data_IF_088311464407
#
_entry.id   IF_088311464407
#
_cell.length_a   1.000
_cell.length_b   1.000
_cell.length_c   1.000
_cell.angle_alpha   90.00
_cell.angle_beta   90.00
_cell.angle_gamma   90.00
#
_symmetry.space_group_name_H-M   'P 1'
#
loop_
_entity.id
_entity.type
_entity.pdbx_description
1 polymer ?
#
# COMPACT_ATOMS: atom_id res chain seq x y z
N UNK A 1 25.64 52.40 4.34
CA UNK A 1 25.12 50.95 4.77
C UNK A 1 24.35 50.57 4.38
N UNK A 2 24.42 49.56 3.39
CA UNK A 2 22.53 48.88 3.53
C UNK A 2 22.62 47.51 4.60
N UNK A 3 22.36 47.31 5.50
CA UNK A 3 21.68 46.58 6.13
C UNK A 3 20.69 45.54 4.90
N UNK A 4 21.56 44.54 4.72
CA UNK A 4 21.01 43.46 4.16
C UNK A 4 19.50 43.15 5.18
N UNK A 5 18.56 43.46 4.57
CA UNK A 5 17.35 42.72 5.04
C UNK A 5 17.37 40.80 4.52
N UNK A 6 17.79 39.92 5.65
CA UNK A 6 18.08 38.41 5.45
C UNK A 6 16.58 38.27 5.15
N UNK A 7 15.35 37.96 4.23
CA UNK A 7 14.16 37.82 4.19
C UNK A 7 14.52 36.12 4.35
N UNK A 8 14.18 35.43 5.68
CA UNK A 8 14.34 34.19 5.44
C UNK A 8 13.01 33.53 5.20
N UNK A 9 13.37 33.44 4.02
CA UNK A 9 12.41 32.68 3.21
C UNK A 9 11.82 31.57 3.75
N UNK A 10 10.46 31.26 4.70
CA UNK A 10 10.30 29.82 5.31
C UNK A 10 10.36 28.68 3.96
N UNK A 11 11.02 27.72 4.29
CA UNK A 11 11.40 26.46 3.16
C UNK A 11 9.26 26.07 3.38
N UNK A 12 8.93 26.07 1.93
CA UNK A 12 7.39 25.33 1.96
C UNK A 12 7.59 24.36 2.39
N UNK A 13 6.57 23.53 3.29
CA UNK A 13 6.57 22.34 3.81
C UNK A 13 5.79 21.27 2.46
N UNK A 14 6.70 19.92 2.73
CA UNK A 14 6.71 18.90 1.88
C UNK A 14 5.88 17.84 1.94
N UNK A 15 4.75 18.32 2.78
CA UNK A 15 4.06 16.68 3.60
C UNK A 15 3.09 17.10 3.14
N UNK A 16 3.02 15.24 2.91
CA UNK A 16 1.23 15.07 1.90
C UNK A 16 0.45 14.15 2.74
N UNK A 17 -0.65 13.92 2.14
CA UNK A 17 -1.54 13.40 2.55
C UNK A 17 -2.00 12.55 1.39
N UNK A 18 -1.56 10.90 1.29
CA UNK A 18 -1.86 9.70 0.16
C UNK A 18 -3.30 8.82 0.14
N UNK A 19 -4.60 9.05 -0.22
CA UNK A 19 -5.65 8.48 0.00
C UNK A 19 -6.01 8.03 -1.09
N UNK A 20 -7.02 6.76 -0.99
CA UNK A 20 -6.97 5.86 -2.00
C UNK A 20 -7.36 4.13 -1.79
N UNK A 21 -7.77 3.47 -2.05
CA UNK A 21 -8.05 2.07 -1.99
C UNK A 21 -7.03 1.17 -1.77
N UNK A 22 -6.87 -0.22 -1.13
CA UNK A 22 -5.75 -0.96 -0.87
C UNK A 22 -5.27 -1.05 -2.56
N UNK A 23 -4.11 -1.63 -2.23
CA UNK A 23 -3.33 -1.80 -3.12
C UNK A 23 -3.20 -0.75 -4.79
N UNK A 24 -3.83 0.38 -4.31
CA UNK A 24 -3.87 1.40 -5.38
C UNK A 24 -2.09 1.85 -5.67
N UNK A 25 -0.97 1.40 -4.58
CA UNK A 25 0.63 1.41 -5.20
C UNK A 25 0.54 3.07 -4.02
N UNK A 26 0.04 3.87 -3.33
CA UNK A 26 0.36 4.66 -2.11
C UNK A 26 1.49 4.68 -1.83
N UNK A 27 1.85 3.20 -1.25
CA UNK A 27 3.93 2.94 -0.69
C UNK A 27 4.48 3.09 -1.85
N UNK A 28 4.29 2.60 -2.71
CA UNK A 28 4.98 2.53 -3.96
C UNK A 28 5.66 4.13 -4.54
N UNK A 29 4.25 4.80 -4.64
CA UNK A 29 4.65 5.84 -5.20
C UNK A 29 5.49 7.41 -4.04
N UNK A 30 5.06 6.88 -2.84
CA UNK A 30 5.41 6.94 -1.56
C UNK A 30 7.12 7.26 -1.57
N UNK A 31 7.44 6.11 -1.67
CA UNK A 31 9.08 5.82 -2.13
C UNK A 31 9.39 6.62 -2.79
N UNK A 32 8.69 6.65 -4.30
CA UNK A 32 9.44 7.57 -5.27
C UNK A 32 9.06 8.95 -5.26
N UNK A 33 8.16 9.60 -4.50
CA UNK A 33 8.20 10.67 -4.02
C UNK A 33 9.11 11.20 -2.94
N UNK A 34 9.82 10.15 -2.06
CA UNK A 34 10.61 10.56 -1.39
C UNK A 34 12.20 10.33 -1.77
N UNK A 35 12.48 9.62 -3.02
CA UNK A 35 13.63 9.77 -3.68
C UNK A 35 13.85 10.89 -4.44
N UNK A 36 12.43 11.38 -4.96
CA UNK A 36 12.35 13.15 -5.81
C UNK A 36 12.95 14.24 -5.02
N UNK A 37 12.43 14.20 -3.91
CA UNK A 37 12.58 14.94 -2.69
C UNK A 37 14.15 14.84 -2.26
N UNK A 38 14.77 13.84 -2.30
CA UNK A 38 16.07 13.56 -1.96
C UNK A 38 17.14 14.16 -2.96
N UNK A 39 16.65 13.80 -4.61
CA UNK A 39 17.29 14.67 -5.48
C UNK A 39 16.95 16.27 -5.81
N UNK A 40 16.11 16.60 -5.46
CA UNK A 40 15.79 17.73 -5.40
C UNK A 40 16.85 18.56 -4.22
N UNK A 41 16.95 17.76 -3.15
CA UNK A 41 17.75 18.62 -2.20
C UNK A 41 16.73 19.45 -0.78
N UNK A 42 15.39 18.33 -1.02
CA UNK A 42 14.50 19.01 -0.32
C UNK A 42 14.86 18.42 0.72
N UNK A 43 14.88 17.10 1.25
CA UNK A 43 15.91 15.99 1.90
C UNK A 43 16.99 15.46 1.88
N UNK A 44 17.68 15.51 3.06
CA UNK A 44 19.16 15.55 2.88
C UNK A 44 19.49 14.04 2.26
N UNK A 45 18.65 12.99 1.62
CA UNK A 45 18.64 11.82 1.75
C UNK A 45 17.48 11.28 1.95
N UNK A 46 17.22 10.28 1.01
CA UNK A 46 16.33 8.95 0.47
C UNK A 46 15.79 8.05 1.15
N UNK A 47 16.13 8.49 2.68
CA UNK A 47 16.03 7.51 3.38
C UNK A 47 14.19 7.54 3.99
N UNK A 48 13.77 6.18 4.10
CA UNK A 48 12.21 6.36 3.62
C UNK A 48 11.50 4.92 5.19
N UNK A 49 11.16 5.44 6.19
CA UNK A 49 10.83 5.34 7.29
C UNK A 49 9.22 4.41 6.44
N UNK A 50 8.80 3.43 6.88
CA UNK A 50 7.03 2.98 6.59
C UNK A 50 6.62 2.86 8.07
N UNK A 51 5.88 3.30 8.79
CA UNK A 51 5.40 3.33 9.99
C UNK A 51 3.81 2.86 9.99
N UNK A 52 3.11 2.34 11.13
CA UNK A 52 2.29 2.24 11.37
C UNK A 52 1.34 2.67 12.75
N UNK A 53 0.48 2.59 13.37
CA UNK A 53 0.19 2.90 14.67
C UNK A 53 1.49 2.10 15.68
N UNK A 54 1.40 1.21 14.93
CA UNK A 54 1.93 0.16 15.83
C UNK A 54 3.45 0.28 16.55
N UNK A 55 3.99 1.46 15.59
CA UNK A 55 5.21 1.72 15.86
C UNK A 55 5.32 3.16 16.30
N UNK A 56 4.24 3.83 16.42
CA UNK A 56 4.30 5.14 17.00
C UNK A 56 3.39 5.47 18.30
N UNK A 57 2.66 4.24 18.78
CA UNK A 57 2.11 4.09 19.99
C UNK A 57 2.78 3.30 20.95
N UNK A 58 3.16 3.86 22.28
CA UNK A 58 3.95 3.03 23.39
C UNK A 58 2.57 1.87 24.13
N UNK A 59 2.85 0.89 25.14
CA UNK A 59 1.77 0.09 25.83
C UNK A 59 1.84 0.79 27.25
N UNK A 60 2.75 1.85 27.79
CA UNK A 60 2.68 2.84 28.78
C UNK A 60 2.39 3.81 28.39
N UNK A 61 2.15 5.45 29.70
CA UNK A 61 1.60 6.88 29.46
C UNK A 61 2.87 6.89 29.33
N UNK A 62 3.62 8.32 28.84
CA UNK A 62 4.68 8.76 28.16
C UNK A 62 5.67 7.71 27.67
N UNK A 63 5.52 6.50 27.00
CA UNK A 63 6.08 6.29 25.81
C UNK A 63 5.73 6.73 24.60
N UNK A 64 4.62 6.82 24.48
CA UNK A 64 4.15 7.41 22.71
C UNK A 64 4.97 8.45 22.68
N UNK A 65 5.11 9.93 23.47
CA UNK A 65 5.80 10.96 23.21
C UNK A 65 7.41 10.22 23.00
N UNK A 66 8.18 9.52 23.36
CA UNK A 66 9.53 9.05 23.54
C UNK A 66 9.71 8.60 21.70
N UNK A 67 8.85 7.51 21.51
CA UNK A 67 8.86 6.70 20.46
C UNK A 67 8.59 7.81 19.29
N UNK A 68 7.86 8.66 19.26
CA UNK A 68 7.62 9.42 17.95
C UNK A 68 8.57 10.60 17.75
N UNK A 69 9.18 10.99 19.26
CA UNK A 69 11.07 11.49 18.80
C UNK A 69 11.68 11.24 17.92
N UNK A 70 12.35 9.28 18.71
CA UNK A 70 13.05 8.97 18.80
C UNK A 70 13.22 8.68 16.93
N UNK A 71 11.42 8.07 16.36
CA UNK A 71 11.11 8.33 15.09
C UNK A 71 11.90 9.07 13.84
N UNK A 72 10.97 10.84 14.26
CA UNK A 72 11.56 12.15 14.02
C UNK A 72 13.47 11.81 14.09
N UNK A 73 14.36 11.93 15.30
CA UNK A 73 15.16 11.84 15.10
C UNK A 73 16.30 10.85 14.15
N UNK A 74 15.84 9.53 14.11
CA UNK A 74 16.25 8.57 13.34
C UNK A 74 16.23 8.64 11.99
N UNK A 75 15.14 9.51 11.27
CA UNK A 75 14.69 9.99 10.16
C UNK A 75 15.17 11.69 9.66
N UNK A 76 15.35 11.88 10.59
CA UNK A 76 16.21 13.22 10.58
C UNK A 76 16.60 13.62 8.54
N UNK A 77 15.84 14.48 8.30
CA UNK A 77 16.15 14.96 7.16
C UNK A 77 15.38 13.70 5.94
N UNK A 78 15.08 12.73 6.08
CA UNK A 78 14.31 11.61 5.15
C UNK A 78 13.26 12.15 5.15
N UNK A 79 12.13 10.73 4.65
CA UNK A 79 10.59 10.87 4.75
C UNK A 79 10.64 9.51 5.63
N UNK A 80 9.48 9.94 6.35
CA UNK A 80 8.18 9.21 7.00
C UNK A 80 6.99 8.96 6.27
N UNK A 81 6.77 7.57 6.46
CA UNK A 81 5.45 7.40 5.62
C UNK A 81 4.69 6.25 6.98
N UNK A 82 3.44 7.09 7.19
CA UNK A 82 2.74 6.35 8.26
C UNK A 82 1.38 6.24 7.31
N UNK A 83 1.07 4.88 7.54
CA UNK A 83 0.38 4.16 6.66
C UNK A 83 -1.13 3.88 7.83
N UNK A 84 -2.37 3.86 7.10
CA UNK A 84 -3.62 3.72 7.94
C UNK A 84 -3.55 4.78 9.33
N UNK A 85 -3.12 6.43 8.94
CA UNK A 85 -2.61 6.99 9.67
C UNK A 85 -3.96 7.23 10.50
N UNK A 86 -5.25 7.57 9.66
CA UNK A 86 -6.18 7.67 10.83
C UNK A 86 -6.65 6.75 12.02
N UNK A 87 -5.82 5.54 11.84
CA UNK A 87 -5.33 4.74 12.93
C UNK A 87 -5.52 4.92 14.74
N UNK A 88 -4.75 6.51 14.50
CA UNK A 88 -3.90 7.33 15.55
C UNK A 88 -5.21 7.69 16.32
N UNK A 89 -6.35 7.86 15.33
CA UNK A 89 -7.71 8.50 15.85
C UNK A 89 -9.11 7.47 15.91
N UNK A 90 -8.80 6.64 16.29
CA UNK A 90 -9.75 5.67 15.69
C UNK A 90 -10.89 5.64 16.94
N UNK A 91 -10.37 6.13 18.12
CA UNK A 91 -11.66 5.77 19.74
C UNK A 91 -11.11 7.23 20.33
N UNK A 92 -12.25 8.20 20.42
CA UNK A 92 -11.78 9.18 21.43
C UNK A 92 -11.15 9.07 22.99
N UNK A 93 -11.39 7.69 23.36
CA UNK A 93 -10.81 7.45 24.61
C UNK A 93 -9.04 7.08 24.53
N UNK A 94 -8.64 7.10 23.15
CA UNK A 94 -7.73 6.27 23.12
C UNK A 94 -6.26 7.68 23.02
N UNK A 95 -6.12 8.01 24.47
CA UNK A 95 -4.71 8.70 24.76
C UNK A 95 -3.52 8.76 24.16
N UNK A 96 -3.15 7.33 23.25
CA UNK A 96 -1.69 6.75 22.90
C UNK A 96 -1.97 7.87 21.61
N UNK A 97 -3.35 6.94 20.94
CA UNK A 97 -3.28 8.05 19.63
C UNK A 97 -3.28 9.24 19.78
N UNK A 98 -3.65 10.04 20.57
CA UNK A 98 -3.92 11.56 20.55
C UNK A 98 -2.45 12.06 20.90
N UNK A 99 -1.68 11.48 21.73
CA UNK A 99 -0.12 11.48 22.24
C UNK A 99 0.60 12.08 20.96
N UNK A 100 0.28 10.24 20.18
CA UNK A 100 1.22 10.57 19.39
C UNK A 100 1.02 11.53 18.19
N UNK A 101 -0.61 12.07 17.90
CA UNK A 101 -0.70 13.36 17.14
C UNK A 101 0.32 14.51 17.24
N UNK A 102 -0.06 14.87 18.49
CA UNK A 102 0.42 16.00 19.10
C UNK A 102 1.76 16.04 19.25
N UNK A 103 2.68 14.76 19.51
CA UNK A 103 4.12 14.96 19.08
C UNK A 103 4.65 14.78 17.62
N UNK A 104 3.87 14.41 16.87
CA UNK A 104 4.11 14.51 15.48
C UNK A 104 3.78 16.16 14.80
N UNK A 105 2.83 16.73 15.23
CA UNK A 105 2.69 17.79 14.76
C UNK A 105 3.98 19.14 15.32
N UNK A 106 4.51 18.38 16.76
CA UNK A 106 5.71 19.45 17.09
C UNK A 106 6.96 18.74 16.23
N UNK A 107 6.99 17.94 15.62
CA UNK A 107 7.55 17.06 14.84
C UNK A 107 8.08 17.82 13.64
N UNK A 108 6.55 18.00 13.12
CA UNK A 108 6.15 18.75 11.58
C UNK A 108 6.84 20.26 11.82
N UNK A 109 7.09 20.82 12.90
CA UNK A 109 7.06 22.25 13.17
C UNK A 109 8.60 22.17 13.27
N UNK A 110 9.43 21.33 14.26
CA UNK A 110 10.58 21.74 14.43
C UNK A 110 12.00 20.81 13.79
N UNK A 111 11.31 20.21 12.89
CA UNK A 111 12.53 19.33 11.71
C UNK A 111 11.71 19.74 10.02
N UNK A 112 11.76 21.31 9.93
CA UNK A 112 11.52 21.46 8.44
C UNK A 112 11.94 20.26 7.39
N UNK A 113 13.13 19.89 7.89
CA UNK A 113 13.99 19.45 6.72
C UNK A 113 13.26 17.55 6.60
N UNK A 114 12.55 16.90 7.41
CA UNK A 114 11.67 15.80 7.39
C UNK A 114 10.58 15.54 7.22
N UNK A 115 10.61 15.14 5.51
CA UNK A 115 8.97 14.87 5.01
C UNK A 115 7.92 13.58 6.12
N UNK A 116 7.10 13.99 5.81
CA UNK A 116 5.69 13.00 6.59
C UNK A 116 4.43 13.00 5.51
N UNK A 117 4.48 11.67 5.08
CA UNK A 117 3.31 11.75 4.34
C UNK A 117 2.25 10.75 4.95
N UNK A 118 1.32 11.09 5.32
CA UNK A 118 0.34 10.04 5.84
C UNK A 118 -0.68 9.24 4.68
N UNK A 119 -0.61 8.01 5.15
CA UNK A 119 -1.64 7.56 4.01
C UNK A 119 -2.77 6.96 4.42
N UNK A 120 -3.88 6.56 3.96
CA UNK A 120 -5.16 5.88 3.84
C UNK A 120 -6.64 5.88 3.14
N UNK A 121 -7.69 5.18 3.88
CA UNK A 121 -8.73 5.44 2.98
C UNK A 121 -9.38 6.99 2.80
N UNK A 122 -9.84 7.44 1.38
CA UNK A 122 -10.24 8.93 1.79
C UNK A 122 -10.94 9.40 2.75
N UNK A 123 -12.27 8.56 3.42
CA UNK A 123 -13.43 9.24 3.98
C UNK A 123 -12.64 9.33 5.64
N UNK A 124 -12.11 8.18 5.53
CA UNK A 124 -11.49 8.26 6.92
C UNK A 124 -9.93 9.04 7.69
N UNK A 125 -9.08 9.38 5.82
CA UNK A 125 -8.09 10.39 6.21
C UNK A 125 -9.23 11.96 6.24
N UNK A 126 -10.32 11.80 5.64
CA UNK A 126 -11.35 13.66 5.44
C UNK A 126 -11.05 13.39 7.68
N UNK A 127 -12.12 12.97 8.05
CA UNK A 127 -11.75 12.58 9.47
C UNK A 127 -11.15 12.75 10.06
N UNK A 128 -9.61 11.94 9.77
CA UNK A 128 -9.09 12.22 10.46
C UNK A 128 -8.04 13.51 10.68
N UNK A 129 -8.02 14.21 9.30
CA UNK A 129 -7.91 15.62 9.32
C UNK A 129 -8.70 16.68 10.21
N UNK A 130 -9.71 16.86 9.67
CA UNK A 130 -10.98 17.41 10.68
C UNK A 130 -10.73 17.28 11.92
N UNK A 131 -10.60 15.95 12.57
CA UNK A 131 -10.77 16.22 14.20
C UNK A 131 -8.97 17.21 14.39
N UNK A 132 -8.26 17.04 13.83
CA UNK A 132 -6.95 17.56 13.75
C UNK A 132 -6.19 18.78 13.28
N UNK A 133 -6.93 19.85 13.53
CA UNK A 133 -6.56 21.25 12.64
C UNK A 133 -4.96 21.35 12.55
N UNK A 134 -4.96 21.26 13.62
CA UNK A 134 -3.12 21.18 13.49
C UNK A 134 -2.13 20.56 12.44
N UNK A 135 -2.70 19.38 12.20
CA UNK A 135 -1.69 18.40 11.08
C UNK A 135 -2.70 19.03 9.72
N UNK A 136 -4.24 19.13 9.75
CA UNK A 136 -4.47 19.91 8.63
C UNK A 136 -3.82 21.23 8.03
N UNK A 137 -3.23 22.03 8.89
CA UNK A 137 -2.62 23.21 8.44
C UNK A 137 -1.15 23.49 7.86
N UNK A 138 -0.69 22.23 8.47
CA UNK A 138 0.54 21.63 7.70
C UNK A 138 0.98 20.76 6.95
N UNK A 139 -0.52 20.11 6.26
CA UNK A 139 0.16 19.01 5.15
C UNK A 139 -0.42 20.10 3.73
N UNK A 140 0.14 20.43 2.99
CA UNK A 140 -0.40 22.11 1.88
C UNK A 140 -0.76 20.55 0.53
N UNK A 141 -0.18 19.35 0.51
CA UNK A 141 -0.12 18.21 -0.67
C UNK A 141 -1.49 17.03 -0.18
N UNK A 142 -1.95 17.25 -1.25
CA UNK A 142 -3.20 16.14 -1.23
C UNK A 142 -3.40 15.26 -2.45
N UNK A 143 -2.57 14.08 -2.37
CA UNK A 143 -3.13 13.21 -3.87
C UNK A 143 -4.22 11.82 -3.33
N UNK A 144 -4.78 11.89 -4.47
CA UNK A 144 -5.75 10.85 -4.28
C UNK A 144 -5.36 9.85 -5.59
N UNK A 145 -5.43 8.87 -5.03
CA UNK A 145 -5.06 7.55 -5.75
C UNK A 145 -6.52 6.99 -6.19
N UNK A 146 -6.87 7.13 -7.80
CA UNK A 146 -7.89 6.58 -8.28
C UNK A 146 -7.79 4.72 -7.87
N UNK A 147 -8.57 4.36 -8.49
CA UNK A 147 -8.89 2.64 -8.38
C UNK A 147 -8.30 2.67 -9.74
N UNK A 148 -7.33 1.07 -10.37
CA UNK A 148 -7.05 1.07 -11.64
C UNK A 148 -8.19 0.48 -12.47
N UNK A 149 -8.05 0.70 -13.43
CA UNK A 149 -8.85 0.52 -14.62
C UNK A 149 -8.50 -0.94 -14.87
N UNK A 150 -9.81 -2.13 -15.75
CA UNK A 150 -9.46 -3.15 -16.05
C UNK A 150 -8.49 -3.84 -16.86
N UNK A 151 -7.58 -2.65 -17.71
CA UNK A 151 -6.67 -3.19 -18.54
C UNK A 151 -5.19 -2.93 -17.68
N UNK A 152 -4.99 -1.63 -16.85
CA UNK A 152 -4.05 -1.25 -15.96
C UNK A 152 -3.88 -2.82 -15.17
N UNK A 153 -5.10 -3.09 -14.27
CA UNK A 153 -5.11 -4.50 -13.78
C UNK A 153 -4.20 -5.88 -14.26
N UNK A 154 -4.76 -5.59 -15.94
CA UNK A 154 -4.12 -7.41 -16.47
C UNK A 154 -2.88 -6.60 -16.68
N UNK A 155 -2.36 -5.55 -16.76
CA UNK A 155 -0.78 -5.46 -17.00
C UNK A 155 -0.06 -5.33 -15.60
N UNK A 156 -0.84 -5.05 -14.70
CA UNK A 156 -0.48 -5.28 -13.17
C UNK A 156 -0.12 -6.94 -12.74
N UNK A 157 -1.31 -7.76 -13.19
CA UNK A 157 -1.15 -9.11 -13.26
C UNK A 157 0.15 -9.19 -14.21
N UNK A 158 0.34 -9.25 -15.62
CA UNK A 158 0.67 -10.00 -16.18
C UNK A 158 2.68 -9.65 -15.55
N UNK A 159 3.09 -8.51 -14.87
CA UNK A 159 3.74 -8.16 -14.28
C UNK A 159 4.29 -9.13 -13.03
N UNK A 160 3.16 -9.24 -12.39
CA UNK A 160 3.41 -10.05 -11.03
C UNK A 160 3.59 -11.80 -11.52
N UNK A 161 3.13 -11.78 -12.60
CA UNK A 161 3.15 -13.48 -13.11
C UNK A 161 4.70 -13.46 -13.73
N UNK A 162 4.89 -12.42 -14.48
CA UNK A 162 6.33 -12.85 -15.19
C UNK A 162 7.30 -12.80 -13.82
N UNK A 163 7.31 -11.47 -12.58
CA UNK A 163 8.18 -11.47 -11.36
C UNK A 163 8.03 -13.46 -10.71
N UNK A 164 6.84 -14.11 -10.99
CA UNK A 164 7.30 -15.63 -10.58
C UNK A 164 7.64 -16.64 -11.83
N UNK A 165 8.21 -15.81 -12.82
CA UNK A 165 8.48 -16.85 -14.03
C UNK A 165 7.12 -17.19 -14.77
N UNK A 166 6.12 -16.43 -14.69
CA UNK A 166 4.92 -16.95 -15.49
C UNK A 166 4.20 -16.06 -16.62
N UNK A 167 3.77 -16.73 -17.62
CA UNK A 167 3.15 -15.60 -18.51
C UNK A 167 1.57 -15.87 -18.73
N UNK A 168 0.93 -14.89 -18.52
CA UNK A 168 -0.52 -15.01 -18.76
C UNK A 168 -0.91 -15.21 -20.42
N UNK A 169 -2.14 -16.53 -20.43
CA UNK A 169 -2.47 -16.39 -21.92
C UNK A 169 -3.39 -15.66 -22.57
N UNK A 170 -3.88 -15.77 -23.78
CA UNK A 170 -4.81 -14.72 -24.58
C UNK A 170 -6.40 -14.87 -23.77
N UNK A 171 -6.55 -15.84 -23.74
CA UNK A 171 -7.96 -16.37 -22.83
C UNK A 171 -7.86 -16.22 -21.75
N UNK A 172 -6.53 -16.01 -21.25
CA UNK A 172 -6.29 -15.82 -19.43
C UNK A 172 -6.90 -14.24 -19.32
N UNK A 173 -6.32 -14.25 -20.29
CA UNK A 173 -6.27 -11.97 -20.25
C UNK A 173 -7.61 -11.79 -20.44
N UNK A 174 -8.68 -12.51 -21.66
CA UNK A 174 -9.46 -11.97 -21.50
C UNK A 174 -10.48 -12.08 -20.35
N UNK A 175 -10.36 -13.28 -19.76
CA UNK A 175 -10.90 -14.00 -18.23
C UNK A 175 -10.89 -12.85 -17.66
N UNK A 176 -9.52 -12.17 -16.88
CA UNK A 176 -9.08 -11.63 -16.11
C UNK A 176 -9.66 -10.46 -16.44
N UNK A 177 -10.00 -9.45 -17.11
CA UNK A 177 -10.95 -8.76 -18.05
C UNK A 177 -12.30 -8.37 -17.88
N UNK A 178 -12.92 -9.80 -17.94
CA UNK A 178 -14.36 -9.91 -17.24
C UNK A 178 -14.45 -9.80 -15.98
N UNK A 179 -13.59 -10.19 -15.15
CA UNK A 179 -13.42 -10.61 -13.68
C UNK A 179 -13.33 -9.00 -12.92
N UNK A 180 -11.99 -8.28 -13.87
CA UNK A 180 -11.97 -7.08 -13.47
C UNK A 180 -13.00 -6.19 -13.53
N UNK A 181 -13.67 -6.12 -14.79
CA UNK A 181 -14.64 -5.33 -14.82
C UNK A 181 -16.18 -5.18 -13.80
N UNK A 182 -16.60 -6.47 -12.98
CA UNK A 182 -16.83 -7.00 -12.19
C UNK A 182 -16.32 -6.32 -10.85
N UNK A 183 -15.45 -6.82 -10.58
CA UNK A 183 -15.05 -6.84 -8.88
C UNK A 183 -14.66 -4.88 -8.87
N UNK A 184 -14.22 -4.59 -9.93
CA UNK A 184 -14.17 -2.41 -9.61
C UNK A 184 -15.33 -1.95 -8.97
N UNK A 185 -16.39 -2.50 -9.36
CA UNK A 185 -17.37 -2.33 -9.17
C UNK A 185 -18.10 -2.36 -7.26
N UNK A 186 -17.13 -3.15 -6.72
CA UNK A 186 -17.01 -3.49 -5.55
C UNK A 186 -16.15 -2.21 -4.23
N UNK A 187 -17.20 -1.85 -3.62
CA UNK A 187 -16.82 -0.99 -2.50
C UNK A 187 -15.48 -1.57 -2.10
N UNK A 188 -14.43 -0.86 -1.99
CA UNK A 188 -13.11 -1.18 -0.66
C UNK A 188 -12.48 -1.99 -2.21
N UNK A 189 -12.50 -1.72 -2.92
CA UNK A 189 -11.93 -3.09 -4.43
C UNK A 189 -10.30 -2.83 -3.77
N UNK A 190 -9.35 -3.94 -4.32
CA UNK A 190 -8.52 -4.30 -3.67
C UNK A 190 -7.43 -3.82 -4.44
N UNK A 191 -7.93 -3.64 -5.65
CA UNK A 191 -6.34 -3.08 -7.02
C UNK A 191 -5.26 -4.03 -7.00
N UNK A 192 -3.87 -3.69 -7.05
CA UNK A 192 -2.70 -4.60 -7.04
C UNK A 192 -3.19 -5.52 -6.27
N UNK A 193 -3.44 -5.76 -4.81
CA UNK A 193 -3.76 -6.75 -3.87
C UNK A 193 -4.73 -7.44 -4.49
N UNK A 194 -5.76 -7.41 -4.91
CA UNK A 194 -6.56 -8.35 -6.14
C UNK A 194 -5.66 -9.34 -6.92
N UNK A 195 -4.95 -8.36 -7.52
CA UNK A 195 -4.17 -9.07 -8.55
C UNK A 195 -3.18 -10.07 -7.93
N UNK A 196 -2.51 -9.87 -7.34
CA UNK A 196 -1.44 -10.33 -6.43
C UNK A 196 -2.36 -12.01 -6.04
N UNK A 197 -3.25 -11.70 -5.70
CA UNK A 197 -4.23 -13.41 -5.19
C UNK A 197 -4.88 -14.07 -6.04
N UNK A 198 -5.16 -13.04 -7.29
CA UNK A 198 -5.72 -13.95 -8.24
C UNK A 198 -4.44 -14.74 -8.82
N UNK A 199 -3.52 -14.02 -9.13
CA UNK A 199 -2.07 -14.65 -9.97
C UNK A 199 -1.70 -15.56 -9.29
N UNK A 200 -1.12 -15.53 -7.92
CA UNK A 200 -0.78 -16.45 -6.85
C UNK A 200 -1.78 -17.96 -6.75
N UNK A 201 -3.19 -17.39 -6.77
CA UNK A 201 -3.87 -18.44 -6.67
C UNK A 201 -3.90 -19.45 -8.32
N UNK A 202 -3.84 -18.97 -9.24
CA UNK A 202 -3.80 -19.62 -10.30
C UNK A 202 -2.43 -20.36 -10.63
N UNK A 203 -1.36 -20.07 -9.94
CA UNK A 203 0.08 -20.29 -9.90
C UNK A 203 -0.27 -21.98 -9.19
N UNK A 204 -1.04 -21.73 -7.89
CA UNK A 204 -1.12 -22.67 -6.61
C UNK A 204 -2.20 -23.74 -7.87
N UNK A 205 -3.05 -23.70 -8.40
CA UNK A 205 -3.97 -24.51 -9.39
C UNK A 205 -3.13 -25.14 -10.49
N UNK A 206 -2.44 -23.99 -11.28
CA UNK A 206 -1.73 -24.83 -12.12
C UNK A 206 -0.55 -26.06 -11.90
N UNK A 207 0.49 -25.65 -10.63
CA UNK A 207 0.56 -26.81 -9.75
C UNK A 207 0.05 -27.77 -9.02
N UNK A 208 -1.03 -27.87 -8.42
CA UNK A 208 -2.01 -28.82 -8.32
C UNK A 208 -2.06 -29.66 -9.57
N UNK A 209 -2.47 -29.32 -10.69
CA UNK A 209 -2.91 -29.56 -11.71
C UNK A 209 -1.90 -30.51 -12.54
N UNK A 210 -0.77 -29.87 -12.20
CA UNK A 210 0.45 -30.92 -12.92
C UNK A 210 1.03 -31.91 -11.57
N UNK A 211 0.40 -31.95 -10.80
CA UNK A 211 0.98 -32.99 -9.81
C UNK A 211 2.35 -32.32 -8.59
N UNK A 212 2.47 -31.06 -8.81
CA UNK A 212 3.23 -30.67 -7.96
C UNK A 212 2.97 -30.18 -6.83
N UNK A 213 3.34 -30.46 -5.89
CA UNK A 213 2.59 -29.55 -4.01
C UNK A 213 3.64 -28.76 -4.04
N UNK A 214 4.41 -28.10 -4.08
CA UNK A 214 5.26 -27.33 -3.48
C UNK A 214 5.81 -26.39 -5.26
N UNK A 215 4.91 -25.24 -5.42
CA UNK A 215 5.13 -23.90 -6.58
C UNK A 215 6.75 -23.68 -6.70
N UNK A 216 7.48 -23.85 -5.45
CA UNK A 216 9.06 -23.56 -5.28
C UNK A 216 10.03 -24.81 -6.07
N UNK A 217 9.02 -25.75 -6.60
CA UNK A 217 10.10 -26.73 -7.14
C UNK A 217 9.33 -27.26 -8.26
N UNK A 218 8.97 -26.69 -9.13
CA UNK A 218 8.06 -27.33 -10.61
C UNK A 218 9.31 -27.74 -11.63
N UNK A 219 10.32 -27.23 -11.25
CA UNK A 219 11.39 -27.43 -12.41
C UNK A 219 12.28 -28.93 -12.26
N UNK A 220 11.36 -29.38 -10.78
CA UNK A 220 12.55 -30.80 -10.31
C UNK A 220 11.68 -31.92 -10.66
N UNK A 221 10.18 -31.57 -10.52
CA UNK A 221 9.43 -32.56 -10.37
C UNK A 221 8.93 -33.13 -12.24
N UNK A 222 9.00 -31.91 -12.94
CA UNK A 222 8.39 -32.46 -14.40
C UNK A 222 9.43 -32.99 -15.30
N UNK A 223 9.30 -34.41 -16.06
CA UNK A 223 9.63 -35.22 -16.89
C UNK A 223 9.66 -33.82 -18.34
N UNK A 224 10.78 -33.11 -18.90
CA UNK A 224 11.41 -32.17 -19.62
C UNK A 224 10.32 -32.83 -21.08
N UNK A 225 10.29 -33.97 -21.15
CA UNK A 225 9.45 -34.69 -22.23
C UNK A 225 8.61 -34.62 -22.29
N UNK A 226 7.54 -34.56 -21.34
CA UNK A 226 5.91 -34.44 -21.31
C UNK A 226 5.90 -33.08 -21.36
N UNK A 227 6.07 -32.04 -21.43
CA UNK A 227 5.93 -30.34 -21.27
C UNK A 227 7.14 -30.09 -22.08
N UNK A 228 6.39 -28.91 -22.72
CA UNK A 228 6.62 -27.52 -23.58
C UNK A 228 7.46 -26.52 -22.29
N UNK A 229 8.13 -25.98 -22.19
CA UNK A 229 8.65 -24.97 -21.15
C UNK A 229 7.41 -23.89 -21.32
N UNK A 230 6.52 -23.72 -22.41
CA UNK A 230 5.33 -23.06 -22.55
C UNK A 230 4.27 -22.97 -22.05
N UNK A 231 4.07 -24.49 -21.70
CA UNK A 231 3.29 -25.22 -21.32
C UNK A 231 3.19 -25.55 -19.55
N UNK A 232 4.42 -25.54 -19.06
CA UNK A 232 4.69 -25.13 -17.77
C UNK A 232 4.22 -24.13 -17.50
N UNK A 233 5.22 -22.88 -17.84
CA UNK A 233 5.01 -21.51 -17.48
C UNK A 233 4.29 -20.76 -18.20
N UNK A 234 3.21 -20.83 -18.55
CA UNK A 234 1.59 -20.32 -18.61
C UNK A 234 0.74 -20.34 -18.05
N UNK A 235 -0.02 -19.42 -17.75
CA UNK A 235 -1.20 -19.45 -16.83
C UNK A 235 -2.58 -19.06 -17.86
N UNK A 236 -2.75 -20.61 -18.06
CA UNK A 236 -4.23 -20.49 -18.83
C UNK A 236 -5.67 -20.18 -18.20
N UNK A 237 -6.68 -19.52 -19.04
CA UNK A 237 -7.82 -19.30 -18.68
C UNK A 237 -8.43 -20.81 -17.38
N UNK A 238 -7.88 -21.52 -17.90
CA UNK A 238 -8.44 -22.33 -16.35
C UNK A 238 -7.63 -22.57 -14.90
N UNK A 239 -6.38 -21.75 -14.76
CA UNK A 239 -5.96 -21.48 -13.81
C UNK A 239 -6.66 -20.22 -13.23
N UNK A 240 -7.04 -19.49 -14.26
CA UNK A 240 -8.79 -18.09 -12.79
C UNK A 240 -9.76 -18.58 -12.94
N UNK A 241 -9.85 -19.11 -12.17
CA UNK A 241 -11.39 -19.47 -11.53
C UNK A 241 -11.76 -18.23 -10.33
N UNK A 242 -12.63 -18.06 -10.54
CA UNK A 242 -13.02 -17.08 -9.38
C UNK A 242 -14.59 -17.03 -8.94
N UNK A 243 -15.10 -17.34 -8.27
CA UNK A 243 -16.13 -17.01 -7.71
C UNK A 243 -16.69 -15.37 -6.55
N UNK A 244 -17.22 -14.83 -6.99
CA UNK A 244 -17.80 -13.29 -6.80
C UNK A 244 -18.09 -13.43 -4.94
N UNK A 245 -17.34 -12.79 -3.94
CA UNK A 245 -17.63 -13.06 -2.81
C UNK A 245 -18.80 -13.22 -1.91
N UNK A 246 -19.96 -13.15 -2.89
CA UNK A 246 -21.52 -13.46 -2.46
C UNK A 246 -21.90 -14.60 -2.20
N UNK A 247 -21.10 -15.84 -3.18
CA UNK A 247 -21.70 -17.39 -3.77
C UNK A 247 -20.83 -17.86 -2.47
N UNK A 248 -19.97 -17.36 -1.97
CA UNK A 248 -19.07 -18.31 -0.94
C UNK A 248 -20.49 -18.49 -0.10
N UNK A 249 -20.85 -17.36 0.42
CA UNK A 249 -21.44 -17.41 2.15
C UNK A 249 -22.87 -18.01 1.74
N UNK A 250 -23.23 -18.35 0.76
CA UNK A 250 -24.23 -19.27 0.09
C UNK A 250 -23.57 -20.92 -0.10
N UNK A 251 -22.45 -21.25 -0.18
CA UNK A 251 -21.96 -22.26 -0.19
C UNK A 251 -21.88 -23.25 1.31
N UNK A 252 -21.19 -21.95 2.18
CA UNK A 252 -21.29 -22.31 3.24
C UNK A 252 -22.41 -22.45 4.48
N UNK A 253 -23.30 -22.02 3.89
CA UNK A 253 -24.90 -22.08 5.02
C UNK A 253 -26.02 -23.81 4.47
N UNK A 254 -24.97 -24.36 3.61
CA UNK A 254 -25.52 -25.89 3.84
C UNK A 254 -24.48 -27.18 4.07
N UNK A 255 -24.36 -27.20 5.42
CA UNK A 255 -23.50 -28.09 5.52
C UNK A 255 -23.19 -28.29 6.90
N UNK A 256 -24.21 -28.37 8.17
CA UNK A 256 -24.19 -28.53 9.04
C UNK A 256 -25.12 -28.84 10.07
N UNK A 257 -26.20 -29.71 9.63
CA UNK A 257 -27.34 -30.41 10.46
C UNK A 257 -27.20 -31.49 10.32
N UNK A 258 -27.26 -32.27 11.49
CA UNK A 258 -26.78 -33.99 11.63
C UNK A 258 -25.86 -34.03 12.98
#
# INVERSE_FOLDING_TARGET
IAESRSRTVKQPYFHAVFTGNPGCAKTTCARLYARALAQEGITKHDRFAELTRASLCGKYQGHTAQMVKEVFKQNKGGTIFIDEAYSLASDERDSFGAEAIDEIIVGLENDPGTVVIFAGYPEKMEQFLDANPGLRSRIPYRVRFCDYTADELLEISGKIAADNGFTITADAGEKLLGIFEKERQVRDFGNGRFCRSLVESAIRRKSVRLGVMDADDLSAYLDPARYSDEELFSLDGNCFTYSAAGEDRAARRIGFSG
#
